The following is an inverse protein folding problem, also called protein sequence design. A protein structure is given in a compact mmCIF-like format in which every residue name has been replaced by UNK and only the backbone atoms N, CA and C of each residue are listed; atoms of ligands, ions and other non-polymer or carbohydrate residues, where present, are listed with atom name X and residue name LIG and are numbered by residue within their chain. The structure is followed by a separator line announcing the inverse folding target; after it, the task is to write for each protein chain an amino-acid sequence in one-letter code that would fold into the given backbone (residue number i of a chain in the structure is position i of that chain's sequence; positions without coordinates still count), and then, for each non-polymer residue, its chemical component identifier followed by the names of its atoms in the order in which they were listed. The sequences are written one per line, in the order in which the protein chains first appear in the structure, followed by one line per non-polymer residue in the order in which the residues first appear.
data_IF_493221097090
#
_entry.id   IF_493221097090
#
_cell.length_a   1.000
_cell.length_b   1.000
_cell.length_c   1.000
_cell.angle_alpha   90.00
_cell.angle_beta   90.00
_cell.angle_gamma   90.00
#
_symmetry.space_group_name_H-M   'P 1'
#
loop_
_entity.id
_entity.type
_entity.pdbx_description
1 polymer ?
#
# COMPACT_ATOMS: atom_id res chain seq x y z
N UNK A 1 21.88 15.06 4.04
CA UNK A 1 21.44 13.78 3.71
C UNK A 1 20.09 13.35 4.65
N UNK A 2 18.92 13.00 3.75
CA UNK A 2 17.98 12.28 4.41
C UNK A 2 18.08 11.21 5.48
N UNK A 3 18.05 11.10 6.53
CA UNK A 3 18.34 9.82 7.66
C UNK A 3 17.73 8.51 6.62
N UNK A 4 18.91 7.65 6.45
CA UNK A 4 18.95 6.15 5.68
C UNK A 4 17.26 5.55 6.04
N UNK A 5 16.32 6.45 7.34
CA UNK A 5 14.59 5.44 7.56
C UNK A 5 14.18 6.59 6.77
N UNK A 6 14.45 7.73 6.86
CA UNK A 6 13.51 8.39 5.94
C UNK A 6 13.54 8.31 4.10
N UNK A 7 14.54 7.54 4.24
CA UNK A 7 14.87 7.05 2.46
C UNK A 7 14.22 6.06 2.97
N UNK A 8 14.22 5.15 3.54
CA UNK A 8 13.64 3.92 3.39
C UNK A 8 12.00 3.82 3.68
N UNK A 9 11.39 4.81 4.56
CA UNK A 9 10.02 5.04 4.42
C UNK A 9 9.28 5.79 3.22
N UNK A 10 10.26 6.69 2.39
CA UNK A 10 9.63 7.29 1.12
C UNK A 10 9.69 5.75 0.22
N UNK A 11 10.59 5.11 0.49
CA UNK A 11 10.50 3.60 -0.90
C UNK A 11 9.36 2.73 -0.66
N UNK A 12 9.04 2.75 0.93
CA UNK A 12 8.28 1.90 1.13
C UNK A 12 6.90 2.23 0.49
N UNK A 13 7.02 3.59 1.14
CA UNK A 13 5.58 4.19 0.68
C UNK A 13 5.06 4.19 -0.91
N UNK A 14 6.20 3.93 -1.78
CA UNK A 14 6.27 4.42 -3.20
C UNK A 14 5.62 2.66 -3.90
N UNK A 15 6.38 1.90 -2.88
CA UNK A 15 5.81 0.00 -2.68
C UNK A 15 4.65 -0.14 -2.83
N UNK A 16 4.26 0.47 -1.07
CA UNK A 16 2.43 0.11 -1.26
C UNK A 16 1.55 0.45 -2.17
N UNK A 17 1.79 2.11 -2.20
CA UNK A 17 1.02 2.67 -3.65
C UNK A 17 1.39 1.96 -4.78
N UNK A 18 2.42 1.45 -5.18
CA UNK A 18 2.13 0.82 -6.34
C UNK A 18 1.24 -0.45 -6.41
N UNK A 19 1.83 -1.67 -5.16
CA UNK A 19 1.04 -2.64 -5.20
C UNK A 19 -0.42 -2.39 -4.66
N UNK A 20 -0.96 -1.52 -3.85
CA UNK A 20 -2.23 -0.48 -3.85
C UNK A 20 -2.95 -0.60 -5.37
N UNK A 21 -2.52 0.27 -5.99
CA UNK A 21 -2.76 0.51 -7.42
C UNK A 21 -2.72 -1.19 -7.97
N UNK A 22 -2.58 -1.38 -8.05
CA UNK A 22 -2.15 -3.37 -8.81
C UNK A 22 -3.58 -4.18 -8.36
N UNK A 23 -3.84 -4.02 -6.99
CA UNK A 23 -4.98 -4.54 -6.88
C UNK A 23 -6.22 -4.20 -6.88
N UNK A 24 -6.00 -2.37 -6.98
CA UNK A 24 -7.92 -2.11 -7.45
C UNK A 24 -7.79 -1.80 -9.03
N UNK A 25 -6.84 -1.91 -9.26
CA UNK A 25 -7.13 -1.66 -11.24
C UNK A 25 -6.39 -3.18 -12.11
N UNK A 26 -5.88 -4.11 -11.32
CA UNK A 26 -6.25 -5.15 -12.06
C UNK A 26 -6.57 -6.91 -11.65
N UNK A 27 -6.06 -6.50 -10.28
CA UNK A 27 -6.26 -8.20 -9.73
C UNK A 27 -7.50 -8.07 -9.18
N UNK A 28 -8.72 -7.19 -8.65
CA UNK A 28 -9.99 -6.83 -8.45
C UNK A 28 -11.03 -7.64 -9.68
N UNK A 29 -10.02 -6.97 -10.75
CA UNK A 29 -10.80 -7.37 -12.07
C UNK A 29 -10.70 -8.74 -12.55
N UNK A 30 -9.62 -9.25 -11.90
CA UNK A 30 -9.26 -10.92 -12.78
C UNK A 30 -10.19 -11.91 -11.49
N UNK A 31 -10.17 -11.65 -10.36
CA UNK A 31 -10.77 -11.92 -8.82
C UNK A 31 -12.10 -11.64 -9.24
N UNK A 32 -13.10 -11.02 -10.20
CA UNK A 32 -14.00 -10.65 -9.98
C UNK A 32 -15.15 -11.52 -9.66
N UNK A 33 -14.56 -12.91 -10.21
CA UNK A 33 -15.71 -14.18 -10.36
C UNK A 33 -15.34 -15.20 -9.22
N UNK A 34 -14.60 -14.89 -8.03
CA UNK A 34 -14.09 -15.45 -7.14
C UNK A 34 -14.33 -14.81 -6.00
N UNK A 35 -15.46 -14.80 -5.20
CA UNK A 35 -15.73 -13.92 -4.02
C UNK A 35 -14.97 -14.22 -3.11
N UNK A 36 -14.64 -15.19 -2.99
CA UNK A 36 -13.20 -15.51 -1.69
C UNK A 36 -11.90 -14.76 -1.61
N UNK A 37 -11.73 -14.60 -3.67
CA UNK A 37 -10.47 -14.16 -3.89
C UNK A 37 -10.59 -12.31 -3.72
N UNK A 38 -11.84 -12.06 -4.63
CA UNK A 38 -12.32 -10.55 -3.97
C UNK A 38 -11.82 -10.18 -2.47
N UNK A 39 -12.62 -10.82 -1.46
CA UNK A 39 -12.54 -10.48 -0.27
C UNK A 39 -11.15 -10.58 0.18
N UNK A 40 -10.37 -11.87 -0.40
CA UNK A 40 -9.01 -11.22 0.12
C UNK A 40 -8.23 -10.04 -0.70
N UNK A 41 -8.71 -9.62 -1.61
CA UNK A 41 -8.07 -8.82 -2.14
C UNK A 41 -8.35 -7.30 -1.88
N UNK A 42 -9.50 -7.19 -1.72
CA UNK A 42 -10.32 -5.82 -0.51
C UNK A 42 -9.46 -5.78 0.98
N UNK A 43 -9.46 -7.16 1.40
CA UNK A 43 -8.62 -6.99 3.20
C UNK A 43 -6.83 -6.46 2.68
N UNK A 44 -6.50 -6.93 1.76
CA UNK A 44 -5.02 -6.92 1.58
C UNK A 44 -5.14 -5.06 1.24
N UNK A 45 -6.13 -4.68 0.22
CA UNK A 45 -5.98 -3.26 -0.14
C UNK A 45 -6.27 -2.32 1.29
N UNK A 46 -6.97 -3.08 2.10
CA UNK A 46 -7.75 -1.79 3.09
C UNK A 46 -6.34 -1.54 4.45
N UNK A 47 -5.46 -3.18 4.30
CA UNK A 47 -4.38 -3.47 5.39
C UNK A 47 -3.20 -2.05 4.57
N UNK A 48 -3.00 -2.31 3.29
CA UNK A 48 -1.92 -1.49 2.38
C UNK A 48 -2.58 -0.13 2.83
N UNK A 49 -3.63 0.28 2.38
CA UNK A 49 -3.81 2.09 2.70
C UNK A 49 -4.10 2.36 4.34
N UNK A 50 -4.38 1.29 5.16
CA UNK A 50 -3.43 1.91 6.76
C UNK A 50 -1.87 2.23 6.98
N UNK A 51 -1.10 1.16 5.87
CA UNK A 51 -0.05 1.06 5.69
C UNK A 51 0.86 2.28 5.44
N UNK A 52 -0.21 2.80 4.46
CA UNK A 52 0.91 4.49 3.68
C UNK A 52 -0.04 5.17 4.55
N UNK A 53 -0.80 5.33 5.69
CA UNK A 53 -1.18 6.13 6.54
C UNK A 53 -0.34 6.69 7.72
N UNK A 54 -0.04 5.42 7.73
CA UNK A 54 1.28 5.16 9.22
C UNK A 54 2.61 5.70 8.88
N UNK A 55 2.91 5.07 7.28
CA UNK A 55 4.32 5.42 7.15
C UNK A 55 4.21 7.29 6.39
N UNK A 56 3.12 7.60 6.21
CA UNK A 56 2.95 8.99 5.28
C UNK A 56 2.80 9.73 6.85
N UNK A 57 2.63 9.49 8.05
CA UNK A 57 2.95 10.07 8.89
C UNK A 57 4.19 9.56 9.74
N UNK A 58 4.55 8.85 9.72
CA UNK A 58 6.08 8.81 10.52
C UNK A 58 7.14 9.50 9.48
N UNK A 59 6.98 9.83 8.33
CA UNK A 59 7.57 10.63 6.80
C UNK A 59 7.40 11.86 7.73
N UNK A 60 6.48 12.54 8.07
CA UNK A 60 6.14 14.43 8.04
C UNK A 60 6.67 14.45 9.52
N UNK A 61 7.16 13.38 10.48
CA UNK A 61 7.49 13.81 11.64
C UNK A 61 9.62 13.91 11.58
N UNK A 62 9.51 13.48 10.19
CA UNK A 62 11.17 13.34 9.93
C UNK A 62 11.58 14.68 8.83
N UNK A 63 10.78 15.42 8.55
CA UNK A 63 11.21 16.41 7.45
C UNK A 63 10.40 17.48 7.97
#
# INVERSE_FOLDING_TARGET
MLDNNAYNIMRQIVEEHTSLWRIKDDYLKDAQSDETLVAVWNQIAEEKESDIAKLVAELKERI
#
